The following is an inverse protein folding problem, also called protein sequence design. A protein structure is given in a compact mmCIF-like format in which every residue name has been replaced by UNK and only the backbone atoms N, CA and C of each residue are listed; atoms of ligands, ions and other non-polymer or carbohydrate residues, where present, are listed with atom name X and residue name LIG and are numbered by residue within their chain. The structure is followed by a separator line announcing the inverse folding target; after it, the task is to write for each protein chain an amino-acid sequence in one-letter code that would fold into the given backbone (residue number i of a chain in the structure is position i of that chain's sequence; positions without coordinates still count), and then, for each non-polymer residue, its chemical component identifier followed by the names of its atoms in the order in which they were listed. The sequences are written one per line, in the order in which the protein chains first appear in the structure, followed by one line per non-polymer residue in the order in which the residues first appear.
data_IF_917291758245
#
_entry.id   IF_917291758245
#
_cell.length_a   1.000
_cell.length_b   1.000
_cell.length_c   1.000
_cell.angle_alpha   90.00
_cell.angle_beta   90.00
_cell.angle_gamma   90.00
#
_symmetry.space_group_name_H-M   'P 1'
#
loop_
_entity.id
_entity.type
_entity.pdbx_description
1 polymer ?
#
# COMPACT_ATOMS: atom_id res chain seq x y z
N UNK A 1 -3.39 13.12 -39.46
CA UNK A 1 -2.53 11.75 -38.54
C UNK A 1 -3.15 10.68 -37.41
N UNK A 2 -3.06 9.59 -37.73
CA UNK A 2 -2.92 8.47 -36.57
C UNK A 2 -1.60 7.79 -36.18
N UNK A 3 -1.34 7.64 -34.48
CA UNK A 3 -0.45 7.04 -34.71
C UNK A 3 -0.72 6.27 -33.68
N UNK A 4 -0.12 5.29 -33.48
CA UNK A 4 -0.41 3.67 -32.82
C UNK A 4 0.36 3.59 -31.78
N UNK A 5 0.32 3.36 -30.21
CA UNK A 5 1.77 2.55 -29.44
C UNK A 5 1.11 1.45 -28.99
N UNK A 6 1.77 0.15 -29.02
CA UNK A 6 1.68 -0.78 -28.36
C UNK A 6 2.91 -1.27 -27.37
N UNK A 7 1.91 -1.51 -25.60
CA UNK A 7 3.13 -2.10 -25.10
C UNK A 7 2.43 -3.12 -24.40
N UNK A 8 3.58 -4.31 -24.98
CA UNK A 8 3.10 -5.56 -24.43
C UNK A 8 4.20 -6.32 -23.68
N UNK A 9 3.59 -6.82 -22.31
CA UNK A 9 4.67 -7.38 -20.91
C UNK A 9 4.57 -8.69 -21.16
N UNK A 10 5.15 -9.37 -20.00
CA UNK A 10 5.23 -11.06 -20.40
C UNK A 10 4.33 -11.12 -18.97
N UNK A 11 3.88 -12.39 -19.16
CA UNK A 11 3.53 -13.34 -18.01
C UNK A 11 2.22 -12.19 -16.87
N UNK A 12 2.66 -11.91 -15.86
CA UNK A 12 1.90 -11.02 -14.80
C UNK A 12 2.05 -9.17 -14.93
N UNK A 13 3.27 -9.22 -15.48
CA UNK A 13 3.58 -7.80 -16.15
C UNK A 13 1.96 -6.97 -16.34
N UNK A 14 2.60 -5.74 -15.97
CA UNK A 14 1.44 -4.85 -16.13
C UNK A 14 1.76 -3.51 -16.67
N UNK A 15 1.81 -2.42 -17.40
CA UNK A 15 2.32 -1.53 -18.34
C UNK A 15 1.33 -0.57 -17.62
N UNK A 16 2.68 0.23 -17.08
CA UNK A 16 2.47 1.63 -16.76
C UNK A 16 2.80 2.79 -17.19
N UNK A 17 1.73 4.06 -17.83
CA UNK A 17 2.62 5.45 -18.38
C UNK A 17 2.69 6.30 -17.25
N UNK A 18 4.04 6.84 -17.05
CA UNK A 18 3.84 8.13 -16.25
C UNK A 18 4.22 9.34 -17.07
N UNK A 19 3.35 10.61 -17.47
CA UNK A 19 3.70 11.39 -18.00
C UNK A 19 4.39 12.28 -17.00
N UNK A 20 5.72 13.38 -18.25
CA UNK A 20 6.21 14.03 -17.31
C UNK A 20 6.52 15.42 -18.35
N UNK A 21 5.49 15.17 -19.67
CA UNK A 21 4.77 16.57 -20.51
C UNK A 21 3.65 15.92 -21.22
N UNK A 22 2.50 16.74 -21.28
CA UNK A 22 1.16 16.58 -21.98
C UNK A 22 0.68 17.99 -22.18
N UNK A 23 0.92 17.95 -23.79
CA UNK A 23 0.12 19.08 -23.62
C UNK A 23 -0.06 19.08 -25.44
N UNK A 24 -1.78 19.13 -25.29
CA UNK A 24 -2.97 18.47 -26.57
C UNK A 24 -4.05 20.08 -26.72
N UNK A 25 -4.16 20.32 -27.83
CA UNK A 25 -4.78 21.64 -27.81
C UNK A 25 -6.60 21.04 -27.15
N UNK A 26 -6.95 21.84 -26.44
CA UNK A 26 -8.18 21.34 -26.02
C UNK A 26 -9.27 23.10 -26.36
N UNK A 27 -10.92 23.06 -26.46
CA UNK A 27 -11.64 23.91 -26.96
C UNK A 27 -11.63 24.67 -25.45
N UNK A 28 -12.10 24.00 -24.48
CA UNK A 28 -12.61 24.62 -23.30
C UNK A 28 -12.66 24.32 -21.63
N UNK A 29 -11.51 22.88 -22.09
CA UNK A 29 -11.09 23.36 -20.11
C UNK A 29 -10.34 21.64 -20.99
N UNK A 30 -9.71 21.27 -20.18
CA UNK A 30 -8.19 20.31 -19.56
C UNK A 30 -8.55 18.82 -20.46
N UNK A 31 -10.07 18.66 -20.24
CA UNK A 31 -10.78 17.51 -20.98
C UNK A 31 -11.54 17.16 -21.47
N UNK A 32 -11.81 18.63 -22.42
CA UNK A 32 -12.90 19.04 -23.43
C UNK A 32 -12.10 19.25 -24.66
N UNK A 33 -12.07 18.11 -25.23
CA UNK A 33 -11.20 17.66 -26.38
C UNK A 33 -12.09 18.14 -27.55
N UNK A 34 -12.92 18.12 -27.85
CA UNK A 34 -13.62 18.78 -28.85
C UNK A 34 -12.98 17.79 -30.36
N UNK A 35 -13.09 18.60 -31.35
CA UNK A 35 -12.47 18.23 -32.53
C UNK A 35 -10.86 18.17 -32.67
N UNK A 36 -10.28 18.48 -31.85
CA UNK A 36 -9.01 18.53 -31.29
C UNK A 36 -8.01 17.12 -31.56
N UNK A 37 -6.47 17.18 -31.17
CA UNK A 37 -5.99 16.68 -31.41
C UNK A 37 -5.76 15.75 -29.57
N UNK A 38 -6.08 14.45 -29.81
CA UNK A 38 -6.18 13.17 -28.86
C UNK A 38 -5.75 12.27 -28.37
N UNK A 39 -5.29 12.10 -26.96
CA UNK A 39 -4.90 10.97 -27.02
C UNK A 39 -5.80 9.83 -26.69
N UNK A 40 -6.18 8.58 -26.80
CA UNK A 40 -6.68 7.73 -26.51
C UNK A 40 -6.36 6.63 -25.59
N UNK A 41 -6.69 6.42 -25.14
CA UNK A 41 -6.17 5.24 -24.12
C UNK A 41 -6.99 4.10 -24.09
N UNK A 42 -6.62 2.47 -24.14
CA UNK A 42 -7.55 1.50 -24.74
C UNK A 42 -6.57 0.23 -23.73
N UNK A 43 -7.30 -0.68 -23.04
CA UNK A 43 -7.38 -1.86 -22.08
C UNK A 43 -7.31 -3.02 -23.47
N UNK A 44 -7.23 -4.14 -23.04
CA UNK A 44 -7.45 -5.35 -23.87
C UNK A 44 -7.61 -5.70 -22.49
N UNK A 45 -9.33 -5.96 -22.73
CA UNK A 45 -9.69 -7.11 -21.87
C UNK A 45 -11.19 -8.37 -22.77
N UNK A 46 -10.58 -9.48 -22.31
CA UNK A 46 -11.15 -10.87 -23.54
C UNK A 46 -10.43 -10.25 -24.83
N UNK A 47 -9.74 -9.69 -25.11
CA UNK A 47 -8.88 -9.79 -26.37
C UNK A 47 -9.71 -8.58 -27.10
N UNK A 48 -10.44 -7.88 -26.63
CA UNK A 48 -11.02 -6.35 -26.90
C UNK A 48 -10.25 -5.27 -26.73
N UNK A 49 -10.35 -4.43 -27.43
CA UNK A 49 -9.57 -3.13 -27.02
C UNK A 49 -10.66 -2.64 -26.44
N UNK A 50 -11.01 -1.92 -25.32
CA UNK A 50 -12.04 -0.94 -24.64
C UNK A 50 -11.41 0.32 -24.26
N UNK A 51 -11.95 1.16 -24.81
CA UNK A 51 -11.48 2.71 -24.30
C UNK A 51 -11.88 3.22 -22.93
N UNK A 52 -10.41 3.49 -22.32
CA UNK A 52 -10.49 3.76 -20.74
C UNK A 52 -10.91 5.29 -20.69
N UNK A 53 -9.91 5.97 -21.48
CA UNK A 53 -9.79 7.61 -21.38
C UNK A 53 -9.13 8.81 -22.82
N UNK A 54 -10.03 9.46 -22.91
CA UNK A 54 -9.75 10.35 -24.17
C UNK A 54 -8.98 11.62 -23.38
N UNK A 55 -7.64 11.92 -23.47
CA UNK A 55 -7.17 13.13 -22.99
C UNK A 55 -6.69 14.59 -24.31
N UNK A 56 -6.62 15.44 -23.25
CA UNK A 56 -5.69 16.75 -24.11
C UNK A 56 -5.96 17.42 -23.17
N UNK A 57 -5.98 18.98 -23.63
CA UNK A 57 -5.50 20.09 -22.79
C UNK A 57 -3.93 19.90 -22.16
N UNK A 58 -3.20 20.32 -21.65
CA UNK A 58 -2.17 21.02 -20.80
C UNK A 58 -2.04 20.70 -19.27
N UNK A 59 -2.91 19.67 -18.75
CA UNK A 59 -2.89 19.25 -17.88
C UNK A 59 -2.43 17.99 -18.01
N UNK A 60 -1.33 17.73 -16.95
CA UNK A 60 -0.52 16.08 -16.71
C UNK A 60 -1.37 15.31 -16.68
N UNK A 61 -1.94 14.29 -17.18
CA UNK A 61 -2.20 12.61 -16.65
C UNK A 61 -2.01 12.60 -15.82
N UNK A 62 -2.88 11.50 -14.57
CA UNK A 62 -2.72 10.63 -13.81
C UNK A 62 -1.57 9.30 -14.26
N UNK A 63 -0.78 9.02 -13.72
CA UNK A 63 -0.31 7.84 -13.95
C UNK A 63 -1.25 6.76 -14.04
N UNK A 64 -1.01 5.82 -15.34
CA UNK A 64 -1.88 4.96 -15.91
C UNK A 64 -1.33 3.38 -15.73
N UNK A 65 -1.88 2.65 -15.15
CA UNK A 65 -1.84 1.20 -15.16
C UNK A 65 -2.61 0.00 -16.19
N UNK A 66 -2.32 -0.45 -16.97
CA UNK A 66 -3.39 -1.45 -17.46
C UNK A 66 -3.37 -2.37 -16.67
N UNK A 67 -4.82 -3.25 -16.83
CA UNK A 67 -5.57 -4.25 -16.23
C UNK A 67 -4.24 -5.81 -16.69
N UNK A 68 -3.96 -5.21 -17.48
CA UNK A 68 -3.24 -6.76 -17.67
C UNK A 68 -2.17 -6.25 -18.49
N UNK A 69 -1.73 -7.43 -19.74
CA UNK A 69 -0.32 -7.24 -19.81
C UNK A 69 -0.23 -6.17 -21.38
N UNK A 70 -1.31 -5.66 -21.71
CA UNK A 70 -1.47 -4.87 -22.70
C UNK A 70 -2.05 -3.64 -22.23
N UNK A 71 -0.94 -2.73 -22.96
CA UNK A 71 -1.94 -1.16 -23.08
C UNK A 71 -1.51 -0.86 -24.66
N UNK A 72 -2.51 0.35 -25.11
CA UNK A 72 -2.68 0.69 -26.53
C UNK A 72 -2.77 2.43 -26.31
N UNK A 73 -2.01 3.04 -26.66
CA UNK A 73 -2.19 4.66 -26.77
C UNK A 73 -2.55 4.77 -28.29
N UNK A 74 -3.64 5.47 -28.68
CA UNK A 74 -3.70 6.03 -30.21
C UNK A 74 -3.61 7.38 -30.37
N UNK A 75 -2.81 8.13 -30.44
CA UNK A 75 -2.77 9.68 -30.88
C UNK A 75 -3.14 9.84 -32.13
N UNK A 76 -4.99 10.65 -32.29
CA UNK A 76 -5.33 10.94 -33.51
C UNK A 76 -5.25 12.99 -33.49
N UNK A 77 -4.47 13.29 -34.56
CA UNK A 77 -4.22 15.01 -34.25
C UNK A 77 -4.58 14.96 -35.93
N UNK A 78 -4.82 15.94 -36.23
CA UNK A 78 -5.39 16.98 -37.12
C UNK A 78 -4.34 17.68 -37.54
N UNK A 79 -4.23 17.65 -38.82
CA UNK A 79 -3.07 18.77 -39.53
C UNK A 79 -3.63 20.49 -39.31
N UNK A 80 -2.34 20.98 -39.21
CA UNK A 80 -2.37 22.27 -38.72
C UNK A 80 -2.36 22.92 -37.17
N UNK A 81 -1.64 22.65 -35.88
CA UNK A 81 -1.92 22.74 -34.81
C UNK A 81 -0.85 23.54 -34.35
N UNK A 82 -0.35 24.85 -34.46
CA UNK A 82 1.17 25.29 -33.46
C UNK A 82 1.05 25.05 -31.90
N UNK A 83 0.07 24.82 -31.70
CA UNK A 83 -0.12 24.86 -29.89
C UNK A 83 0.15 23.43 -29.47
N UNK A 84 0.19 22.62 -30.23
CA UNK A 84 0.43 21.04 -29.92
C UNK A 84 1.90 20.81 -30.00
N UNK A 85 2.41 21.03 -28.52
CA UNK A 85 3.59 20.34 -27.61
C UNK A 85 3.91 19.00 -27.69
N UNK A 86 2.70 18.37 -27.76
CA UNK A 86 2.73 16.66 -27.53
C UNK A 86 2.85 16.38 -26.48
N UNK A 87 3.00 15.24 -25.79
CA UNK A 87 3.25 14.48 -24.44
C UNK A 87 4.49 13.52 -24.58
N UNK A 88 5.26 13.51 -23.43
CA UNK A 88 6.07 13.14 -23.03
C UNK A 88 6.38 12.57 -21.90
N UNK A 89 6.19 10.59 -21.68
CA UNK A 89 6.07 9.86 -20.41
C UNK A 89 7.44 8.63 -20.61
N UNK A 90 7.13 8.33 -19.46
CA UNK A 90 7.97 7.22 -19.32
C UNK A 90 7.01 5.68 -18.98
N UNK A 91 7.44 4.68 -19.62
CA UNK A 91 6.88 3.57 -19.52
C UNK A 91 7.62 1.76 -18.64
N UNK A 92 6.75 1.91 -17.92
CA UNK A 92 7.69 0.40 -17.13
C UNK A 92 6.92 -0.43 -17.00
N UNK A 93 7.17 -2.19 -17.17
CA UNK A 93 6.86 -3.29 -16.75
C UNK A 93 6.40 -3.98 -15.30
N UNK A 94 5.31 -4.08 -14.75
CA UNK A 94 5.43 -4.34 -13.18
C UNK A 94 4.48 -5.00 -12.93
N UNK A 95 5.09 -6.26 -11.84
CA UNK A 95 4.18 -7.00 -11.10
C UNK A 95 3.84 -6.60 -10.30
N UNK A 96 4.09 -5.63 -9.50
CA UNK A 96 4.02 -5.01 -8.12
C UNK A 96 2.71 -4.49 -8.10
N UNK A 97 1.74 -4.29 -9.33
CA UNK A 97 0.81 -2.66 -9.04
C UNK A 97 0.86 -1.94 -9.24
N UNK A 98 2.26 -0.69 -8.99
CA UNK A 98 2.95 0.00 -8.50
C UNK A 98 2.80 0.02 -7.21
N UNK A 99 2.88 -0.76 -6.27
CA UNK A 99 2.94 -0.69 -4.88
C UNK A 99 4.31 -1.19 -4.53
N UNK A 100 5.46 -0.70 -3.92
CA UNK A 100 6.27 -0.43 -3.21
C UNK A 100 6.30 -0.97 -2.13
N UNK A 101 5.70 -0.82 -1.35
CA UNK A 101 5.66 -1.57 0.22
C UNK A 101 4.80 -2.72 0.31
N UNK A 102 5.14 -3.17 1.29
CA UNK A 102 5.12 -5.27 1.60
C UNK A 102 5.05 -5.95 0.83
N UNK A 103 4.99 -7.15 1.41
CA UNK A 103 5.41 -8.51 0.29
C UNK A 103 4.34 -8.76 -0.16
N UNK A 104 5.00 -8.67 -1.49
CA UNK A 104 3.29 -9.53 -2.98
C UNK A 104 3.47 -11.20 -2.66
N UNK A 105 2.50 -12.25 -2.27
CA UNK A 105 3.48 -13.49 -2.24
C UNK A 105 3.13 -13.94 -3.70
N UNK A 106 1.81 -13.71 -4.45
CA UNK A 106 0.95 -13.90 -5.76
C UNK A 106 1.40 -12.41 -6.49
N UNK A 107 1.90 -12.95 -7.85
CA UNK A 107 2.12 -11.11 -8.89
C UNK A 107 1.08 -11.06 -9.27
N UNK A 108 0.34 -12.22 -9.43
CA UNK A 108 -1.09 -11.86 -10.46
C UNK A 108 -2.31 -11.33 -9.43
N UNK A 109 -2.13 -11.18 -7.99
CA UNK A 109 -3.01 -10.71 -7.26
C UNK A 109 -2.77 -9.40 -6.05
N UNK A 110 -3.51 -8.59 -6.37
CA UNK A 110 -3.32 -7.35 -5.71
C UNK A 110 -3.63 -7.89 -3.97
N UNK A 111 -2.25 -8.37 -3.46
CA UNK A 111 -2.47 -8.84 -2.25
C UNK A 111 -1.18 -8.51 -1.81
N UNK A 112 -1.18 -7.64 -0.80
CA UNK A 112 0.25 -7.44 0.11
C UNK A 112 0.14 -7.54 1.36
N UNK A 113 1.07 -8.53 2.17
CA UNK A 113 1.78 -8.64 3.40
C UNK A 113 2.64 -7.49 3.94
N UNK A 114 1.95 -6.94 4.91
CA UNK A 114 2.62 -6.32 5.81
C UNK A 114 3.07 -7.49 7.17
N UNK A 115 4.39 -7.15 7.12
CA UNK A 115 5.20 -7.92 8.90
C UNK A 115 5.96 -6.69 9.41
N UNK A 116 5.60 -6.51 10.47
CA UNK A 116 6.29 -5.53 11.81
C UNK A 116 7.82 -6.34 11.67
N UNK A 117 8.79 -5.50 10.19
CA UNK A 117 10.30 -5.76 10.51
C UNK A 117 11.33 -4.21 11.07
N UNK A 118 10.36 -3.41 10.18
CA UNK A 118 11.15 -1.59 10.83
C UNK A 118 10.45 -0.60 11.91
N UNK A 119 11.28 -0.48 12.48
CA UNK A 119 10.13 1.08 13.05
C UNK A 119 10.09 2.46 12.05
N UNK A 120 8.84 2.34 11.57
CA UNK A 120 8.41 2.98 10.58
C UNK A 120 7.43 3.73 10.21
N UNK A 121 6.63 4.79 9.83
CA UNK A 121 6.05 5.08 8.86
C UNK A 121 6.20 4.86 7.64
N UNK A 122 4.60 4.49 7.00
CA UNK A 122 4.56 4.29 5.54
C UNK A 122 3.61 4.85 4.78
N UNK A 123 3.53 4.43 3.59
CA UNK A 123 1.87 4.62 2.38
C UNK A 123 1.75 3.31 1.96
N UNK A 124 0.80 2.93 1.99
CA UNK A 124 -0.39 2.12 1.04
C UNK A 124 -1.13 3.00 0.22
N UNK A 125 -0.69 2.86 -1.19
CA UNK A 125 -1.59 2.89 -2.19
C UNK A 125 -1.95 1.91 -3.03
N UNK A 126 -3.42 2.55 -3.60
CA UNK A 126 -3.92 1.88 -4.83
C UNK A 126 -3.31 1.48 -6.09
N UNK A 127 -3.08 0.76 -6.88
CA UNK A 127 -2.36 1.01 -8.47
C UNK A 127 -2.01 2.29 -9.36
N UNK A 128 -3.62 3.05 -9.11
CA UNK A 128 -3.80 4.28 -10.08
C UNK A 128 -4.15 5.38 -9.22
N UNK A 129 -3.19 6.10 -8.10
CA UNK A 129 -3.10 6.75 -7.38
C UNK A 129 -2.33 7.82 -7.99
N UNK A 130 -3.00 9.26 -8.07
CA UNK A 130 -3.45 9.74 -7.27
C UNK A 130 -4.90 9.71 -7.40
N UNK A 131 -5.42 8.95 -8.55
CA UNK A 131 -6.85 8.95 -8.60
C UNK A 131 -8.02 8.62 -7.62
N UNK A 132 -9.04 9.33 -7.45
CA UNK A 132 -10.38 9.00 -6.58
C UNK A 132 -10.79 7.44 -6.51
N UNK A 133 -10.93 6.81 -5.46
CA UNK A 133 -11.68 5.83 -5.27
C UNK A 133 -13.21 5.97 -5.63
N UNK A 134 -13.79 4.77 -6.69
CA UNK A 134 -14.87 4.96 -6.33
C UNK A 134 -16.02 4.78 -5.49
N UNK A 135 -17.03 5.71 -5.74
CA UNK A 135 -18.45 5.49 -4.61
C UNK A 135 -18.66 3.66 -4.19
N UNK A 136 -19.03 3.22 -2.85
CA UNK A 136 -19.57 2.48 -2.82
C UNK A 136 -21.10 2.27 -3.12
N UNK A 137 -21.67 1.88 -4.23
CA UNK A 137 -22.77 1.54 -4.94
C UNK A 137 -22.85 -0.31 -5.06
N UNK A 138 -24.02 -0.36 -4.41
CA UNK A 138 -24.20 -2.01 -3.99
C UNK A 138 -24.77 -2.87 -5.64
N UNK A 139 -25.16 -1.95 -6.65
CA UNK A 139 -25.90 -2.48 -7.74
C UNK A 139 -24.62 -2.45 -8.32
N UNK A 140 -23.11 -1.63 -8.15
CA UNK A 140 -22.04 -1.19 -9.46
C UNK A 140 -21.20 -2.76 -8.65
N UNK A 141 -21.16 -3.03 -7.91
CA UNK A 141 -20.38 -4.07 -7.28
C UNK A 141 -18.52 -3.30 -7.04
N UNK A 142 -18.79 -2.92 -6.38
CA UNK A 142 -17.69 -1.38 -6.42
C UNK A 142 -16.21 -2.02 -6.29
N UNK A 143 -15.21 -1.30 -6.57
CA UNK A 143 -13.91 -1.50 -6.17
C UNK A 143 -13.55 -1.56 -4.56
N UNK A 144 -13.35 -2.56 -3.96
CA UNK A 144 -12.85 -2.37 -2.10
C UNK A 144 -11.48 -3.22 -1.99
N UNK A 145 -11.14 -2.32 -0.55
CA UNK A 145 -10.20 -2.95 0.40
C UNK A 145 -10.42 -3.96 1.18
N UNK A 146 -9.75 -5.23 1.45
CA UNK A 146 -9.80 -5.48 2.26
C UNK A 146 -8.81 -5.57 3.59
N UNK A 147 -8.72 -5.48 4.44
CA UNK A 147 -8.00 -6.06 5.82
C UNK A 147 -8.26 -7.56 6.54
N UNK A 148 -7.14 -7.98 6.83
CA UNK A 148 -7.00 -9.22 7.64
C UNK A 148 -5.73 -9.35 8.58
N UNK A 149 -6.18 -9.84 9.63
CA UNK A 149 -4.76 -10.19 10.60
C UNK A 149 -4.63 -11.70 10.21
N UNK A 150 -5.06 -12.42 9.04
CA UNK A 150 -4.94 -13.97 8.33
C UNK A 150 -4.42 -13.86 7.32
N UNK A 151 -3.85 -14.82 6.88
CA UNK A 151 -3.58 -15.44 5.16
C UNK A 151 -4.47 -15.13 4.52
N UNK A 152 -5.73 -16.06 5.23
CA UNK A 152 -7.25 -15.57 4.74
C UNK A 152 -7.91 -14.76 5.31
N UNK A 153 -9.48 -14.55 4.87
CA UNK A 153 -10.40 -13.41 4.84
C UNK A 153 -10.64 -13.60 6.47
N UNK A 154 -10.49 -12.05 6.98
CA UNK A 154 -10.89 -11.79 8.07
C UNK A 154 -12.40 -11.50 8.31
N UNK A 155 -13.08 -11.42 9.05
CA UNK A 155 -14.68 -11.31 9.50
C UNK A 155 -14.88 -10.12 10.39
N UNK A 156 -13.83 -9.87 10.82
CA UNK A 156 -13.34 -8.24 11.28
C UNK A 156 -13.66 -7.04 10.99
N UNK A 157 -12.59 -7.07 9.91
CA UNK A 157 -12.80 -6.16 9.00
C UNK A 157 -13.94 -6.11 7.62
N UNK A 158 -14.75 -4.61 7.75
CA UNK A 158 -15.79 -4.77 6.65
C UNK A 158 -14.91 -4.52 5.31
N UNK A 159 -15.77 -4.70 4.15
CA UNK A 159 -15.26 -4.65 2.86
C UNK A 159 -15.07 -3.06 2.84
N UNK A 160 -13.77 -2.16 1.97
CA UNK A 160 -14.13 -0.63 2.46
C UNK A 160 -14.32 -0.25 1.02
N UNK A 161 -14.74 0.62 0.55
CA UNK A 161 -15.38 1.59 -1.03
C UNK A 161 -15.63 2.60 -0.46
N UNK A 162 -15.26 3.14 -2.02
CA UNK A 162 -15.35 4.75 -0.96
C UNK A 162 -14.94 5.89 -0.87
N UNK A 163 -15.18 7.46 -0.67
CA UNK A 163 -13.91 8.31 0.09
C UNK A 163 -13.95 7.61 2.02
N UNK A 164 -13.18 7.91 2.47
CA UNK A 164 -12.77 7.13 4.02
C UNK A 164 -11.86 8.68 4.44
N UNK A 165 -12.94 9.45 4.80
CA UNK A 165 -12.09 10.67 5.39
C UNK A 165 -11.67 10.44 6.69
N UNK A 166 -11.81 9.42 7.05
CA UNK A 166 -11.80 9.08 8.57
C UNK A 166 -11.32 7.70 9.09
N UNK A 167 -10.76 6.23 8.12
CA UNK A 167 -10.49 5.55 8.08
C UNK A 167 -9.09 5.22 9.15
N UNK A 168 -9.92 4.79 10.04
CA UNK A 168 -8.74 3.94 11.47
C UNK A 168 -9.22 2.50 11.48
N UNK A 169 -7.80 1.39 10.85
CA UNK A 169 -7.98 0.23 11.21
C UNK A 169 -6.58 -0.33 11.52
N UNK A 170 -6.66 -0.80 12.53
CA UNK A 170 -5.69 -1.65 13.36
C UNK A 170 -5.82 -2.90 13.64
N UNK A 171 -4.71 -4.00 12.77
CA UNK A 171 -3.87 -4.98 13.07
C UNK A 171 -4.34 -5.22 14.56
N UNK A 172 -4.53 -6.97 14.98
CA UNK A 172 -4.37 -7.35 16.01
C UNK A 172 -3.03 -7.71 16.65
N UNK A 173 -1.86 -8.16 15.45
CA UNK A 173 -0.49 -8.52 15.73
C UNK A 173 0.28 -7.87 15.05
N UNK A 174 1.61 -8.74 14.46
CA UNK A 174 2.71 -7.86 13.77
C UNK A 174 2.52 -8.48 12.31
N UNK A 175 1.18 -9.02 11.67
CA UNK A 175 0.84 -9.50 10.43
C UNK A 175 -0.43 -8.77 9.90
N UNK A 176 -0.35 -8.17 8.98
CA UNK A 176 -1.75 -7.51 8.54
C UNK A 176 -1.57 -7.76 6.84
N UNK A 177 -2.74 -8.49 6.40
CA UNK A 177 -2.91 -8.71 4.99
C UNK A 177 -3.88 -7.46 4.32
N UNK A 178 -3.35 -6.78 3.63
CA UNK A 178 -4.25 -5.66 2.53
C UNK A 178 -4.32 -6.37 1.10
N UNK A 179 -5.80 -6.72 0.86
CA UNK A 179 -6.32 -6.93 -0.84
C UNK A 179 -7.20 -5.79 -1.09
N UNK A 180 -6.46 -5.51 -2.15
CA UNK A 180 -7.42 -4.74 -2.95
C UNK A 180 -8.16 -5.09 -4.25
N UNK A 181 -9.61 -5.53 -4.38
CA UNK A 181 -10.32 -5.90 -5.24
C UNK A 181 -10.97 -4.95 -6.32
N UNK A 182 -10.63 -5.35 -7.16
CA UNK A 182 -11.67 -4.72 -8.55
C UNK A 182 -12.54 -5.41 -9.74
N UNK A 183 -13.10 -4.71 -10.02
CA UNK A 183 -14.14 -5.88 -11.07
C UNK A 183 -14.24 -4.82 -12.47
N UNK A 184 -14.66 -5.46 -13.49
CA UNK A 184 -14.17 -5.03 -14.61
C UNK A 184 -15.49 -3.64 -15.73
N UNK A 185 -16.06 -2.93 -14.18
CA UNK A 185 -17.49 -2.04 -14.63
C UNK A 185 -16.82 -0.68 -13.55
N UNK A 186 -16.30 -0.72 -12.58
CA UNK A 186 -16.00 0.77 -11.85
C UNK A 186 -14.34 0.99 -12.10
N UNK A 187 -13.75 1.80 -12.70
CA UNK A 187 -12.67 2.49 -13.18
C UNK A 187 -11.92 3.45 -11.50
N UNK A 188 -12.06 2.83 -10.31
CA UNK A 188 -11.68 3.12 -9.01
C UNK A 188 -10.24 3.62 -9.14
N UNK A 189 -10.25 5.25 -9.72
CA UNK A 189 -8.58 5.87 -9.41
C UNK A 189 -7.67 5.68 -8.51
N UNK A 190 -8.12 5.33 -7.61
CA UNK A 190 -7.42 4.82 -6.16
C UNK A 190 -7.45 6.03 -4.54
N UNK A 191 -6.69 5.35 -3.79
CA UNK A 191 -6.34 5.52 -2.14
C UNK A 191 -4.86 6.15 -2.15
N UNK A 192 -4.49 6.65 -0.76
CA UNK A 192 -3.34 6.45 -0.32
C UNK A 192 -3.64 6.98 1.12
N UNK A 193 -3.32 5.49 1.57
CA UNK A 193 -3.24 5.70 3.26
C UNK A 193 -2.25 5.98 3.86
N UNK A 194 -1.87 6.34 5.10
CA UNK A 194 -1.04 6.30 5.79
C UNK A 194 -0.61 5.18 7.09
N UNK A 195 0.30 4.45 6.72
CA UNK A 195 0.37 3.29 8.03
C UNK A 195 1.48 3.57 9.13
N UNK A 196 1.46 3.45 10.25
CA UNK A 196 1.96 3.51 11.46
C UNK A 196 2.24 1.84 11.97
N UNK A 197 3.68 1.88 12.35
CA UNK A 197 3.81 0.98 13.58
C UNK A 197 3.45 1.22 15.00
N UNK A 198 2.89 0.63 15.78
CA UNK A 198 2.70 1.29 17.20
C UNK A 198 2.72 -0.27 17.95
N UNK A 199 3.92 0.44 18.38
CA UNK A 199 4.42 -0.44 19.99
C UNK A 199 3.33 -0.73 20.86
N UNK A 200 3.06 -1.94 21.09
CA UNK A 200 2.19 -2.68 22.27
C UNK A 200 2.76 -2.09 23.21
N UNK A 201 1.98 -1.37 24.45
CA UNK A 201 1.78 -1.41 25.72
C UNK A 201 1.90 -2.33 26.56
N UNK A 202 2.80 -3.08 26.93
CA UNK A 202 3.07 -4.21 27.51
C UNK A 202 2.33 -3.97 28.96
N UNK A 203 1.03 -4.12 29.65
CA UNK A 203 0.40 -3.59 30.83
C UNK A 203 0.78 -4.98 31.69
N UNK A 204 1.83 -4.09 32.70
CA UNK A 204 2.73 -4.76 33.87
C UNK A 204 1.94 -5.02 34.85
N UNK A 205 1.05 -5.76 34.64
CA UNK A 205 -0.30 -6.54 35.99
C UNK A 205 0.68 -6.97 36.85
N UNK A 206 1.58 -5.74 38.15
CA UNK A 206 1.42 -6.22 39.01
C UNK A 206 0.98 -6.82 40.20
N UNK A 207 0.72 -8.30 40.03
CA UNK A 207 0.21 -9.04 41.03
C UNK A 207 0.73 -8.72 42.05
N UNK A 208 0.84 -8.10 43.41
CA UNK A 208 1.60 -7.69 44.15
C UNK A 208 1.56 -9.31 45.58
N UNK A 209 2.45 -10.29 44.54
CA UNK A 209 2.62 -11.43 45.54
C UNK A 209 3.44 -10.58 47.03
N UNK A 210 2.21 -11.06 48.41
CA UNK A 210 3.04 -10.58 49.42
C UNK A 210 3.79 -12.00 49.77
N UNK A 211 5.52 -11.61 49.37
CA UNK A 211 5.93 -13.24 49.70
C UNK A 211 6.15 -13.01 50.94
N UNK A 212 5.73 -14.09 52.36
CA UNK A 212 5.87 -14.57 53.73
C UNK A 212 7.07 -14.88 53.42
N UNK A 213 8.13 -14.47 54.57
CA UNK A 213 9.69 -14.70 54.48
C UNK A 213 9.94 -15.87 55.78
N UNK A 214 9.85 -17.22 55.13
CA UNK A 214 10.26 -18.19 55.92
C UNK A 214 11.43 -18.35 56.15
N UNK A 215 11.95 -18.41 57.40
CA UNK A 215 13.12 -18.62 57.64
C UNK A 215 13.92 -20.10 58.12
N UNK A 216 14.48 -20.75 56.99
CA UNK A 216 14.92 -22.10 57.14
C UNK A 216 16.36 -21.86 58.31
N UNK A 217 17.24 -22.55 59.52
CA UNK A 217 18.03 -22.51 59.84
C UNK A 217 18.09 -23.71 60.03
N UNK A 218 19.56 -24.01 59.18
CA UNK A 218 20.45 -25.33 59.51
C UNK A 218 21.15 -25.12 60.27
N UNK A 219 21.13 -25.74 61.57
CA UNK A 219 22.09 -26.35 62.59
C UNK A 219 23.10 -27.33 62.02
N UNK A 220 23.99 -27.65 62.11
CA UNK A 220 25.13 -28.42 62.44
C UNK A 220 26.24 -28.26 63.08
N UNK A 221 26.61 -29.16 63.92
CA UNK A 221 28.02 -29.09 64.62
C UNK A 221 29.18 -29.32 64.57
N UNK A 222 29.75 -29.05 65.47
CA UNK A 222 31.17 -28.92 65.73
C UNK A 222 32.01 -30.06 64.43
N UNK A 223 33.67 -30.12 63.86
CA UNK A 223 34.68 -30.03 64.32
C UNK A 223 35.41 -30.65 63.21
N UNK A 224 36.31 -30.34 62.85
CA UNK A 224 38.40 -30.33 62.59
C UNK A 224 38.58 -30.65 61.20
N UNK A 225 39.84 -30.20 60.88
CA UNK A 225 41.02 -29.76 60.48
C UNK A 225 40.44 -30.09 58.66
N UNK A 226 41.62 -28.88 58.20
CA UNK A 226 42.45 -28.92 56.81
C UNK A 226 42.13 -27.59 55.71
N UNK A 227 43.00 -26.75 55.46
CA UNK A 227 43.17 -26.07 54.30
C UNK A 227 42.36 -25.20 53.60
N UNK A 228 42.74 -24.12 53.28
CA UNK A 228 42.09 -22.85 52.72
C UNK A 228 42.03 -23.23 51.56
N UNK A 229 40.99 -23.29 50.46
CA UNK A 229 40.78 -22.45 48.90
C UNK A 229 39.67 -21.35 48.64
N UNK A 230 40.46 -20.59 47.97
CA UNK A 230 39.89 -19.03 47.66
C UNK A 230 38.14 -19.11 47.38
N UNK A 231 37.74 -18.11 48.04
CA UNK A 231 35.93 -17.72 47.89
C UNK A 231 36.13 -17.27 46.22
N UNK A 232 35.34 -17.95 44.69
CA UNK A 232 34.88 -17.93 43.82
C UNK A 232 33.58 -17.88 43.54
N UNK A 233 32.27 -17.01 43.94
CA UNK A 233 31.56 -16.88 43.69
C UNK A 233 31.23 -15.59 43.15
N UNK A 234 31.43 -14.85 41.97
CA UNK A 234 30.46 -13.74 41.57
C UNK A 234 29.21 -13.69 40.87
N UNK A 235 28.58 -13.04 42.06
CA UNK A 235 27.08 -13.22 41.84
C UNK A 235 26.85 -11.47 40.92
N UNK A 236 26.96 -11.53 39.89
CA UNK A 236 26.86 -10.66 38.58
C UNK A 236 25.02 -10.98 38.38
N UNK A 237 24.11 -10.38 38.89
CA UNK A 237 22.66 -10.08 38.46
C UNK A 237 22.74 -8.45 37.78
N UNK A 238 23.32 -8.41 36.50
CA UNK A 238 23.00 -6.86 35.82
C UNK A 238 21.94 -7.60 34.64
N UNK A 239 20.67 -6.97 35.70
CA UNK A 239 19.30 -6.73 34.69
C UNK A 239 19.13 -5.59 34.00
N UNK A 240 19.02 -5.07 32.80
CA UNK A 240 18.34 -4.85 32.31
C UNK A 240 19.62 -4.54 31.37
N UNK A 241 19.72 -4.23 29.76
CA UNK A 241 18.26 -3.39 29.31
C UNK A 241 17.27 -3.94 29.33
N UNK A 242 16.07 -3.36 29.35
CA UNK A 242 15.26 -3.65 28.43
C UNK A 242 14.98 -3.42 27.13
N UNK A 243 15.13 -4.26 26.59
CA UNK A 243 14.68 -4.47 24.98
C UNK A 243 13.16 -3.87 25.27
N UNK A 244 12.89 -3.00 24.86
CA UNK A 244 11.20 -2.77 24.54
C UNK A 244 11.25 -3.21 23.32
N UNK A 245 10.74 -4.59 24.06
CA UNK A 245 9.44 -5.37 22.62
C UNK A 245 8.99 -4.72 22.00
N UNK A 246 8.90 -3.94 21.21
CA UNK A 246 8.19 -3.24 20.35
C UNK A 246 7.48 -4.14 19.74
N UNK A 247 6.31 -4.81 20.49
CA UNK A 247 4.94 -6.03 19.68
C UNK A 247 4.17 -4.87 18.95
N UNK A 248 4.75 -4.98 17.54
CA UNK A 248 4.15 -3.34 17.01
C UNK A 248 2.91 -4.15 16.65
N UNK A 249 1.65 -3.48 16.67
CA UNK A 249 0.51 -3.32 15.70
C UNK A 249 0.60 -2.88 14.02
N UNK A 250 0.50 -2.41 13.35
CA UNK A 250 0.15 -1.76 11.80
C UNK A 250 -1.34 -1.43 12.23
N UNK A 251 -1.09 -0.04 12.00
CA UNK A 251 -2.17 0.81 12.12
C UNK A 251 -2.30 1.99 11.11
N UNK A 252 -3.32 1.90 10.34
CA UNK A 252 -3.71 2.53 9.27
C UNK A 252 -4.31 4.03 9.83
N UNK A 253 -3.92 5.27 9.86
CA UNK A 253 -4.41 6.39 10.17
C UNK A 253 -4.62 7.18 8.99
N UNK A 254 -5.97 7.51 8.50
CA UNK A 254 -6.16 8.33 7.61
C UNK A 254 -5.69 8.56 6.22
N UNK A 255 -6.48 8.48 5.68
CA UNK A 255 -6.19 9.19 3.57
C UNK A 255 -5.91 10.34 3.56
N UNK A 256 -5.06 10.36 2.94
CA UNK A 256 -4.05 11.67 2.09
C UNK A 256 -4.92 11.91 0.85
N UNK A 257 -6.11 12.55 0.73
CA UNK A 257 -6.40 12.89 -0.26
C UNK A 257 -5.52 13.71 -0.98
N UNK A 258 -4.52 13.39 -1.60
CA UNK A 258 -3.90 14.37 -1.99
C UNK A 258 -4.30 15.17 -2.98
N UNK A 259 -5.86 16.20 -2.79
CA UNK A 259 -5.93 16.78 -3.91
C UNK A 259 -4.64 17.67 -4.68
N UNK A 260 -4.31 16.80 -5.81
CA UNK A 260 -3.31 18.23 -6.58
C UNK A 260 -4.30 18.84 -6.92
N UNK A 261 -3.95 20.22 -6.19
CA UNK A 261 -4.54 21.30 -6.64
C UNK A 261 -4.20 21.93 -7.63
N UNK A 262 -4.94 21.69 -8.66
CA UNK A 262 -5.34 22.31 -9.44
C UNK A 262 -5.81 23.40 -9.29
N UNK A 263 -4.74 24.49 -9.28
CA UNK A 263 -5.25 25.82 -9.86
C UNK A 263 -4.76 26.30 -11.78
#
# INVERSE_FOLDING_TARGET
LCQLYEFIGDGAERVQIIFSEFRLPSMLGPTECGDTDILMVYYIVNDREELVETLCGDTLPKPILSDGPRLMLELRSSYNNTENKGFTGDFFFLTNFGISTGYQPNQSECTFHYFRNDSGQGWIQSPNFPGAYPSCDEDTASDYVEFSNFVTRDRKYAMYCGNWRELTVRSDGRFFRITMVSNDRLDGTGFRALYTFEAMQLETTERTEVASLGKVTTASADSIHGLPLSPVALITAVFSPTASTNLGIISIIGLELIKLIQD
#
